data_IF_863295481680
#
_entry.id   IF_863295481680
#
_cell.length_a   1.000
_cell.length_b   1.000
_cell.length_c   1.000
_cell.angle_alpha   90.00
_cell.angle_beta   90.00
_cell.angle_gamma   90.00
#
_symmetry.space_group_name_H-M   'P 1'
#
loop_
_entity.id
_entity.type
_entity.pdbx_description
1 polymer ?
#
# COMPACT_ATOMS: atom_id res chain seq x y z
N UNK A 1 1.50 -2.25 14.96
CA UNK A 1 0.20 -3.66 14.68
C UNK A 1 0.82 -4.32 13.51
N UNK A 2 1.34 -4.04 12.19
CA UNK A 2 1.81 -4.85 11.35
C UNK A 2 3.10 -4.81 11.06
N UNK A 3 4.25 -4.22 11.89
CA UNK A 3 5.85 -4.51 11.77
C UNK A 3 6.15 -6.01 11.90
N UNK A 4 6.70 -6.53 10.86
CA UNK A 4 7.06 -8.27 10.98
C UNK A 4 5.99 -9.04 10.36
N UNK A 5 4.66 -8.62 9.96
CA UNK A 5 3.68 -9.33 9.56
C UNK A 5 3.92 -9.20 7.61
N UNK A 6 3.54 -10.36 7.09
CA UNK A 6 3.85 -10.65 5.72
C UNK A 6 2.89 -9.79 4.91
N UNK A 7 2.84 -9.07 3.72
CA UNK A 7 1.40 -8.64 3.14
C UNK A 7 1.43 -9.83 2.43
N UNK A 8 -0.58 -9.53 2.43
CA UNK A 8 -1.17 -11.06 1.80
C UNK A 8 -0.74 -10.85 0.66
N UNK A 9 -1.35 -12.42 -0.24
CA UNK A 9 -0.30 -13.02 -1.08
C UNK A 9 -0.95 -12.47 -2.28
N UNK A 10 -2.47 -12.32 -2.14
CA UNK A 10 -2.45 -11.62 -3.60
C UNK A 10 -2.01 -9.87 -4.01
N UNK A 11 -1.73 -9.10 -2.76
CA UNK A 11 -1.22 -8.01 -3.04
C UNK A 11 0.42 -8.02 -3.20
N UNK A 12 0.78 -8.97 -3.22
CA UNK A 12 2.19 -9.04 -3.82
C UNK A 12 2.46 -9.38 -4.92
N UNK A 13 1.20 -10.33 -5.11
CA UNK A 13 1.05 -11.01 -6.93
C UNK A 13 0.30 -10.03 -7.74
N UNK A 14 -0.80 -9.51 -7.41
CA UNK A 14 -1.47 -8.48 -7.82
C UNK A 14 -1.26 -6.89 -8.43
N UNK A 15 -0.67 -6.46 -7.15
CA UNK A 15 0.05 -5.01 -7.02
C UNK A 15 1.21 -4.98 -7.03
N UNK A 16 2.30 -5.93 -6.94
CA UNK A 16 3.44 -5.79 -6.99
C UNK A 16 4.09 -5.43 -5.12
N UNK A 17 2.92 -5.27 -3.98
CA UNK A 17 3.54 -4.50 -2.92
C UNK A 17 4.70 -5.97 -2.10
N UNK A 18 5.60 -5.46 -1.54
CA UNK A 18 6.63 -6.21 -0.69
C UNK A 18 6.64 -5.81 0.64
N UNK A 19 5.49 -4.83 0.66
CA UNK A 19 5.42 -4.57 2.22
C UNK A 19 3.86 -3.69 2.40
N UNK A 20 3.36 -3.80 3.90
CA UNK A 20 2.09 -3.49 4.18
C UNK A 20 2.24 -1.55 4.05
N UNK A 21 3.15 -1.08 4.13
CA UNK A 21 3.32 0.71 3.58
C UNK A 21 2.94 0.77 2.51
N UNK A 22 3.71 -0.17 1.40
CA UNK A 22 3.25 0.06 -0.52
C UNK A 22 2.16 -0.23 -0.46
N UNK A 23 1.25 -1.44 0.13
CA UNK A 23 -0.10 -1.21 0.49
C UNK A 23 -1.17 -0.66 0.65
N UNK A 24 -0.51 0.49 1.86
CA UNK A 24 -1.76 0.97 2.64
C UNK A 24 -1.49 2.52 1.57
N UNK A 25 -0.13 3.02 1.06
CA UNK A 25 -0.14 3.76 0.25
C UNK A 25 -0.46 4.22 -1.33
N UNK A 26 -0.12 2.84 -1.90
CA UNK A 26 -1.16 2.47 -3.30
C UNK A 26 -2.90 2.51 -2.69
N UNK A 27 -3.22 2.39 -1.60
CA UNK A 27 -4.71 2.43 -1.48
C UNK A 27 -4.91 3.66 -1.29
N UNK A 28 -4.56 4.98 -0.59
CA UNK A 28 -4.78 6.10 -0.73
C UNK A 28 -4.41 6.61 -2.77
N UNK A 29 -3.03 6.37 -2.57
CA UNK A 29 -2.91 7.44 -4.42
C UNK A 29 -3.63 6.66 -5.19
N UNK A 30 -4.55 5.83 -5.13
CA UNK A 30 -5.24 5.02 -6.32
C UNK A 30 -6.89 5.28 -6.23
N UNK A 31 -7.07 6.33 -5.25
CA UNK A 31 -8.51 6.85 -5.31
C UNK A 31 -8.34 8.34 -6.21
N UNK A 32 -9.54 8.03 -7.17
CA UNK A 32 -9.74 8.81 -8.40
C UNK A 32 -9.81 10.49 -7.75
N UNK A 33 -9.95 10.65 -6.32
CA UNK A 33 -10.25 12.38 -5.77
C UNK A 33 -8.95 12.18 -4.98
N UNK A 34 -7.94 11.61 -5.40
CA UNK A 34 -6.40 12.00 -4.44
C UNK A 34 -5.38 12.59 -5.67
N UNK A 35 -5.03 13.72 -5.36
CA UNK A 35 -4.64 14.38 -6.25
C UNK A 35 -2.72 14.37 -6.00
N UNK A 36 -2.45 13.83 -4.95
CA UNK A 36 -1.21 14.32 -4.18
C UNK A 36 -1.01 13.41 -2.85
N UNK A 37 -0.05 12.43 -2.59
CA UNK A 37 -0.14 12.21 -0.73
C UNK A 37 1.19 12.62 -0.71
N UNK A 38 1.21 12.61 0.77
CA UNK A 38 2.91 12.71 1.58
C UNK A 38 3.03 11.97 2.85
N UNK A 39 3.90 10.89 2.40
CA UNK A 39 4.23 10.11 3.37
C UNK A 39 5.36 10.54 4.34
N UNK A 40 4.96 11.07 5.35
CA UNK A 40 6.05 11.53 6.34
C UNK A 40 7.03 10.47 7.33
N UNK A 41 8.53 10.67 6.44
CA UNK A 41 9.31 9.68 7.73
C UNK A 41 10.58 10.54 7.60
N UNK A 42 11.90 10.07 8.58
CA UNK A 42 12.85 10.45 8.81
C UNK A 42 13.74 9.28 8.46
N UNK A 43 13.60 8.24 8.14
CA UNK A 43 14.25 6.89 7.78
C UNK A 43 14.26 6.84 6.72
N UNK A 44 15.73 6.80 5.79
CA UNK A 44 15.86 6.65 4.41
C UNK A 44 15.83 5.39 3.69
N UNK A 45 14.62 4.20 4.75
CA UNK A 45 14.64 3.13 4.52
C UNK A 45 13.18 2.83 3.70
N UNK A 46 12.42 3.49 5.04
CA UNK A 46 10.74 3.70 4.97
C UNK A 46 10.90 4.72 3.69
N UNK A 47 11.63 5.72 3.42
CA UNK A 47 11.22 6.38 2.32
C UNK A 47 11.38 5.75 1.13
N UNK A 48 12.56 4.82 0.91
CA UNK A 48 12.68 4.06 -0.51
C UNK A 48 11.62 2.95 -0.59
N UNK A 49 10.77 2.54 0.12
CA UNK A 49 9.27 1.65 0.23
C UNK A 49 8.02 2.59 0.14
N UNK A 50 8.29 4.21 0.13
CA UNK A 50 6.97 4.56 0.31
C UNK A 50 7.11 5.12 -1.37
N UNK A 51 8.45 5.19 -1.78
CA UNK A 51 8.50 5.71 -3.22
C UNK A 51 7.89 4.37 -3.86
N UNK A 52 8.59 2.96 -3.44
CA UNK A 52 8.22 1.23 -4.43
C UNK A 52 6.64 1.13 -4.48
N UNK A 53 5.75 2.43 -3.80
CA UNK A 53 4.27 1.88 -3.95
C UNK A 53 3.72 2.74 -4.99
N UNK A 54 4.52 3.84 -5.44
CA UNK A 54 4.39 4.51 -7.04
C UNK A 54 4.50 3.17 -8.27
N UNK A 55 4.78 2.43 -8.00
CA UNK A 55 5.39 1.72 -9.13
C UNK A 55 4.54 0.76 -9.49
N UNK A 56 4.10 -0.02 -10.44
CA UNK A 56 3.28 -0.96 -10.44
C UNK A 56 2.18 -0.99 -10.63
N UNK A 57 1.35 -1.67 -11.10
CA UNK A 57 -0.02 -1.79 -10.84
C UNK A 57 -1.18 -1.05 -9.64
N UNK A 58 -1.87 0.07 -9.98
CA UNK A 58 -2.29 0.43 -8.96
C UNK A 58 -4.01 -0.44 -8.68
N UNK A 59 -4.36 -0.04 -7.51
CA UNK A 59 -5.43 -0.84 -7.09
C UNK A 59 -6.97 -0.31 -7.80
N UNK A 60 -7.41 -0.95 -8.36
CA UNK A 60 -8.86 -0.91 -8.72
C UNK A 60 -10.22 -1.13 -7.20
N UNK A 61 -10.72 -0.74 -7.78
CA UNK A 61 -12.36 -0.09 -6.61
C UNK A 61 -12.21 -1.40 -5.91
N UNK A 62 -12.28 -2.67 -6.29
CA UNK A 62 -12.41 -3.89 -5.62
C UNK A 62 -11.48 -4.33 -5.63
N UNK A 63 -10.29 -4.11 -5.49
CA UNK A 63 -9.07 -4.11 -4.77
C UNK A 63 -9.01 -3.45 -3.49
N UNK A 64 -9.11 -2.52 -3.36
CA UNK A 64 -9.09 -1.08 -2.52
C UNK A 64 -10.08 -1.28 -1.43
N UNK A 65 -11.44 -2.13 -1.85
CA UNK A 65 -12.26 -2.45 -0.87
C UNK A 65 -11.37 -4.32 -0.08
N UNK A 66 -10.75 -4.64 -0.72
CA UNK A 66 -10.16 -5.71 -0.19
C UNK A 66 -9.73 -5.11 0.64
N UNK A 67 -8.27 -4.19 0.01
CA UNK A 67 -7.43 -3.63 1.15
C UNK A 67 -7.85 -3.45 2.48
N UNK A 68 -9.04 -2.31 2.51
CA UNK A 68 -9.83 -2.04 3.63
C UNK A 68 -10.47 -3.43 4.19
N UNK A 69 -10.82 -4.55 4.00
CA UNK A 69 -11.24 -5.37 4.61
C UNK A 69 -9.72 -6.13 5.31
N UNK A 70 -8.89 -6.18 5.01
CA UNK A 70 -7.62 -6.46 5.94
C UNK A 70 -6.80 -5.98 6.79
N UNK A 71 -7.75 -5.02 7.25
CA UNK A 71 -7.58 -3.57 8.69
C UNK A 71 -9.00 -3.91 9.39
N UNK A 72 -9.93 -4.42 8.96
CA UNK A 72 -11.25 -5.04 10.08
C UNK A 72 -10.67 -6.65 10.27
N UNK A 73 -9.60 -6.98 10.41
CA UNK A 73 -9.08 -8.33 10.60
C UNK A 73 -7.82 -8.24 11.37
N UNK A 74 -7.50 -6.98 11.73
CA UNK A 74 -6.31 -6.66 12.65
C UNK A 74 -6.72 -6.71 13.78
#
# INVERSE_FOLDING_TARGET
AMAGKDVPAWAREELGCTSHAQMLLKFVVSHPAVTAAIPRTSNPRHMLDNLKAGFGPMPDVKQRERIASVWENI
#
